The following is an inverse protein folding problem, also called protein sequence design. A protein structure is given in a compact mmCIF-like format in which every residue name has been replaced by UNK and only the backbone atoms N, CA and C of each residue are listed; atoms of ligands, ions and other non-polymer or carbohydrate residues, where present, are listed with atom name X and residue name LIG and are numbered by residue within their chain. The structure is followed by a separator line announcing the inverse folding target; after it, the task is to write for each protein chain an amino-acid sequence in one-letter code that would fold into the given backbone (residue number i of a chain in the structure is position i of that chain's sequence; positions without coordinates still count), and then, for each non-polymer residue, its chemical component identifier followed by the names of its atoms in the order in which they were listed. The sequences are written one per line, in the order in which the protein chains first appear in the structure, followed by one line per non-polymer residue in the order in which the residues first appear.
data_IF_235808182557
#
_entry.id   IF_235808182557
#
_cell.length_a   1.000
_cell.length_b   1.000
_cell.length_c   1.000
_cell.angle_alpha   90.00
_cell.angle_beta   90.00
_cell.angle_gamma   90.00
#
_symmetry.space_group_name_H-M   'P 1'
#
loop_
_entity.id
_entity.type
_entity.pdbx_description
1 polymer ?
#
# COMPACT_ATOMS: atom_id res chain seq x y z
N UNK A 1 36.56 -16.79 -42.07
CA UNK A 1 35.96 -15.38 -41.53
C UNK A 1 34.74 -15.80 -40.63
N UNK A 2 34.53 -15.78 -39.41
CA UNK A 2 33.13 -16.72 -38.80
C UNK A 2 32.78 -14.97 -37.90
N UNK A 3 31.80 -15.08 -38.40
CA UNK A 3 31.39 -13.74 -38.06
C UNK A 3 30.45 -13.99 -36.46
N UNK A 4 31.36 -13.01 -35.35
CA UNK A 4 30.50 -13.42 -33.73
C UNK A 4 29.39 -12.92 -33.64
N UNK A 5 27.98 -13.47 -34.25
CA UNK A 5 26.99 -12.99 -34.14
C UNK A 5 26.11 -13.13 -32.60
N UNK A 6 26.99 -13.97 -31.66
CA UNK A 6 26.72 -14.34 -30.45
C UNK A 6 26.82 -13.07 -29.19
N UNK A 7 27.71 -12.40 -29.83
CA UNK A 7 28.05 -11.17 -28.57
C UNK A 7 27.03 -9.78 -28.51
N UNK A 8 26.09 -9.90 -29.36
CA UNK A 8 25.18 -8.64 -29.43
C UNK A 8 23.99 -9.03 -28.52
N UNK A 9 23.62 -10.35 -29.08
CA UNK A 9 22.30 -11.16 -28.19
C UNK A 9 22.62 -11.23 -26.87
N UNK A 10 24.00 -11.90 -26.53
CA UNK A 10 24.28 -11.97 -25.30
C UNK A 10 24.09 -10.87 -24.38
N UNK A 11 24.66 -9.69 -24.56
CA UNK A 11 24.74 -8.53 -24.06
C UNK A 11 23.45 -7.86 -23.59
N UNK A 12 22.49 -8.02 -24.89
CA UNK A 12 20.97 -7.95 -24.98
C UNK A 12 19.70 -8.58 -23.97
N UNK A 13 20.28 -9.96 -24.25
CA UNK A 13 20.28 -10.99 -22.68
C UNK A 13 20.38 -10.53 -21.09
N UNK A 14 21.51 -9.43 -21.66
CA UNK A 14 22.14 -9.13 -19.95
C UNK A 14 21.38 -8.27 -19.26
N UNK A 15 21.35 -7.05 -20.37
CA UNK A 15 20.32 -5.74 -19.99
C UNK A 15 19.29 -6.41 -20.09
N UNK A 16 18.36 -7.24 -20.31
CA UNK A 16 17.17 -7.59 -20.38
C UNK A 16 17.10 -8.34 -18.72
N UNK A 17 17.91 -8.83 -18.26
CA UNK A 17 17.60 -9.81 -16.83
C UNK A 17 18.38 -8.45 -15.90
N UNK A 18 19.17 -7.32 -16.49
CA UNK A 18 19.27 -6.14 -15.53
C UNK A 18 18.05 -5.62 -14.95
N UNK A 19 16.85 -5.62 -16.04
CA UNK A 19 15.88 -4.63 -15.90
C UNK A 19 14.81 -5.57 -15.39
N UNK A 20 14.87 -6.52 -14.87
CA UNK A 20 13.93 -7.53 -14.35
C UNK A 20 13.79 -7.50 -12.93
N UNK A 21 14.20 -6.40 -11.68
CA UNK A 21 14.33 -6.60 -10.37
C UNK A 21 15.02 -5.11 -10.19
N UNK A 22 14.48 -4.08 -10.82
CA UNK A 22 14.29 -2.63 -10.10
C UNK A 22 12.58 -2.53 -10.02
N UNK A 23 12.13 -3.73 -9.25
CA UNK A 23 10.98 -2.78 -8.46
C UNK A 23 11.29 -1.59 -7.41
N UNK A 24 11.10 -0.59 -7.34
CA UNK A 24 11.35 0.75 -7.12
C UNK A 24 10.72 0.32 -5.25
N UNK A 25 11.51 1.58 -4.43
CA UNK A 25 11.04 0.71 -3.08
C UNK A 25 9.38 1.00 -2.84
N UNK A 26 8.70 1.71 -3.91
CA UNK A 26 7.31 2.59 -3.47
C UNK A 26 6.59 0.91 -4.05
N UNK A 27 7.05 0.59 -4.80
CA UNK A 27 6.23 -0.92 -5.67
C UNK A 27 6.52 -1.86 -4.71
N UNK A 28 7.80 -2.36 -4.20
CA UNK A 28 7.78 -3.25 -2.82
C UNK A 28 6.81 -3.24 -1.84
N UNK A 29 6.99 -2.19 -1.59
CA UNK A 29 5.98 -1.91 -0.42
C UNK A 29 4.33 -2.10 -0.85
N UNK A 30 3.97 -1.04 -1.87
CA UNK A 30 2.66 -1.36 -2.51
C UNK A 30 1.94 -3.08 -2.45
N UNK A 31 3.59 -3.82 -3.00
CA UNK A 31 2.96 -5.32 -3.58
C UNK A 31 2.71 -6.20 -1.77
N UNK A 32 3.93 -5.61 -1.00
CA UNK A 32 3.67 -5.95 0.36
C UNK A 32 1.97 -6.02 1.09
N UNK A 33 1.44 -4.84 1.00
CA UNK A 33 0.86 -4.45 1.49
C UNK A 33 -0.68 -5.59 1.18
N UNK A 34 -0.38 -4.97 -0.66
CA UNK A 34 -1.24 -6.00 -1.35
C UNK A 34 -1.51 -7.60 -1.11
N UNK A 35 -0.28 -8.26 -1.06
CA UNK A 35 -0.13 -9.61 -0.07
C UNK A 35 -0.93 -9.25 0.88
N UNK A 36 -0.40 -8.82 1.98
CA UNK A 36 -1.09 -9.11 3.54
C UNK A 36 -2.74 -8.75 3.00
N UNK A 37 -3.27 -7.77 2.83
CA UNK A 37 -4.63 -7.66 2.77
C UNK A 37 -5.34 -8.49 1.32
N UNK A 38 -5.04 -8.86 0.69
CA UNK A 38 -5.38 -10.05 -0.33
C UNK A 38 -5.70 -11.74 0.61
N UNK A 39 -5.65 -11.74 1.71
CA UNK A 39 -5.31 -13.01 2.64
C UNK A 39 -6.58 -12.46 3.16
N UNK A 40 -6.67 -11.21 3.50
CA UNK A 40 -7.98 -10.99 4.29
C UNK A 40 -9.30 -10.49 3.68
N UNK A 41 -9.02 -10.04 2.35
CA UNK A 41 -10.17 -9.84 1.53
C UNK A 41 -9.80 -9.81 0.34
N UNK A 42 -10.74 -10.23 -1.13
CA UNK A 42 -10.90 -10.26 -2.11
C UNK A 42 -11.87 -8.99 -2.51
N UNK A 43 -11.89 -7.92 -1.64
CA UNK A 43 -12.15 -6.98 -2.06
C UNK A 43 -11.30 -5.90 -2.72
N UNK A 44 -11.39 -5.86 -3.96
CA UNK A 44 -10.70 -5.18 -5.17
C UNK A 44 -10.72 -3.61 -4.64
N UNK A 45 -11.89 -3.07 -3.87
CA UNK A 45 -12.18 -1.87 -3.70
C UNK A 45 -10.42 -1.36 -2.83
N UNK A 46 -10.46 -2.04 -1.47
CA UNK A 46 -9.15 -1.80 -0.88
C UNK A 46 -8.01 -2.19 -1.39
N UNK A 47 -7.91 -3.09 -2.61
CA UNK A 47 -6.58 -3.35 -3.37
C UNK A 47 -6.81 -2.06 -4.06
N UNK A 48 -7.03 -1.47 -4.53
CA UNK A 48 -7.15 -0.12 -5.65
C UNK A 48 -6.70 1.37 -4.30
N UNK A 49 -7.37 1.27 -3.67
CA UNK A 49 -6.50 2.74 -2.91
C UNK A 49 -4.95 2.35 -2.95
N UNK A 50 -4.39 1.35 -2.94
CA UNK A 50 -3.09 1.15 -2.41
C UNK A 50 -2.29 1.25 -3.97
N UNK A 51 -3.43 1.29 -5.01
CA UNK A 51 -3.09 1.58 -6.41
C UNK A 51 -3.04 2.83 -6.70
N UNK A 52 -3.63 3.59 -6.72
CA UNK A 52 -4.25 4.52 -7.13
C UNK A 52 -3.98 5.74 -5.72
N UNK A 53 -3.00 6.43 -5.88
CA UNK A 53 -2.10 7.44 -4.57
C UNK A 53 -3.49 8.87 -4.73
N UNK A 54 -3.90 8.87 -5.94
CA UNK A 54 -5.42 10.06 -5.71
C UNK A 54 -6.40 9.79 -5.56
N UNK A 55 -6.56 8.31 -5.70
CA UNK A 55 -7.90 7.79 -5.02
C UNK A 55 -7.46 7.36 -3.28
N UNK A 56 -6.56 7.47 -2.67
CA UNK A 56 -6.17 6.66 -1.69
C UNK A 56 -6.38 8.35 -0.85
N UNK A 57 -5.38 9.28 -1.47
CA UNK A 57 -5.62 10.50 -1.23
C UNK A 57 -7.23 11.21 -0.48
N UNK A 58 -8.06 10.82 -1.35
CA UNK A 58 -9.55 11.24 -1.03
C UNK A 58 -10.20 10.32 -0.23
N UNK A 59 -9.73 9.01 0.07
CA UNK A 59 -9.80 8.08 1.52
C UNK A 59 -9.51 8.17 2.80
N UNK A 60 -8.04 8.88 2.42
CA UNK A 60 -7.78 9.67 3.49
C UNK A 60 -8.44 10.82 4.00
N UNK A 61 -8.64 12.31 3.26
CA UNK A 61 -9.40 13.26 3.51
C UNK A 61 -10.79 12.34 3.80
N UNK A 62 -11.53 11.59 3.84
CA UNK A 62 -12.79 11.05 4.36
C UNK A 62 -12.49 10.96 5.60
N UNK A 63 -11.44 10.18 6.04
CA UNK A 63 -11.40 9.36 7.41
C UNK A 63 -11.20 10.70 8.10
N UNK A 64 -10.10 12.05 7.48
CA UNK A 64 -9.76 13.22 8.77
C UNK A 64 -11.28 13.84 8.47
N UNK A 65 -12.02 13.76 7.58
CA UNK A 65 -13.17 14.22 7.83
C UNK A 65 -13.42 16.06 7.07
N UNK A 66 -11.96 15.63 6.14
CA UNK A 66 -11.94 17.13 4.97
C UNK A 66 -12.47 17.48 4.04
N UNK A 67 -13.20 16.26 3.24
CA UNK A 67 -14.41 16.48 2.31
C UNK A 67 -15.69 15.59 3.43
N UNK A 68 -16.73 16.61 2.20
CA UNK A 68 -18.31 16.52 2.73
C UNK A 68 -18.81 15.55 2.43
N UNK A 69 -18.38 14.71 1.39
CA UNK A 69 -18.72 13.63 0.79
C UNK A 69 -18.30 12.59 0.92
N UNK A 70 -18.82 11.26 1.59
CA UNK A 70 -17.56 10.00 1.84
C UNK A 70 -18.42 9.14 0.93
N UNK A 71 -17.27 8.40 -0.02
CA UNK A 71 -17.74 7.21 -0.82
C UNK A 71 -18.05 5.95 0.41
N UNK A 72 -19.03 5.02 -0.06
CA UNK A 72 -19.15 3.54 1.13
C UNK A 72 -17.94 2.95 1.18
N UNK A 73 -16.68 3.01 0.53
CA UNK A 73 -15.76 2.18 1.02
C UNK A 73 -14.62 3.03 1.91
N UNK A 74 -14.90 4.44 1.68
CA UNK A 74 -14.61 5.20 2.64
C UNK A 74 -14.98 5.47 4.17
N UNK A 75 -16.31 5.29 4.40
CA UNK A 75 -17.22 5.52 4.84
C UNK A 75 -17.08 4.12 6.12
N UNK A 76 -17.21 2.79 5.37
CA UNK A 76 -16.30 1.40 6.01
C UNK A 76 -15.30 1.48 6.28
N UNK A 77 -13.91 2.33 5.92
CA UNK A 77 -12.52 2.74 6.62
C UNK A 77 -12.45 3.52 7.67
N UNK A 78 -12.99 4.67 7.32
CA UNK A 78 -13.18 5.31 8.31
C UNK A 78 -13.62 4.40 9.97
N UNK A 79 -14.34 3.78 9.99
CA UNK A 79 -15.12 2.85 11.23
C UNK A 79 -14.23 2.30 11.28
N UNK A 80 -14.04 1.51 10.45
CA UNK A 80 -12.56 0.68 11.38
C UNK A 80 -11.99 1.55 11.64
N UNK A 81 -11.17 1.81 11.18
CA UNK A 81 -9.98 3.12 11.65
C UNK A 81 -9.93 3.00 12.88
N UNK A 82 -11.25 4.05 13.18
CA UNK A 82 -11.33 4.55 14.64
C UNK A 82 -11.24 3.21 15.61
N UNK A 83 -11.74 1.80 15.54
CA UNK A 83 -11.32 0.80 16.28
C UNK A 83 -10.13 0.34 15.89
N UNK A 84 -9.04 0.31 14.96
CA UNK A 84 -8.00 -0.13 14.91
C UNK A 84 -7.22 1.04 15.29
N UNK A 85 -7.01 1.92 14.97
CA UNK A 85 -5.90 2.67 15.54
C UNK A 85 -6.44 3.36 17.12
N UNK A 86 -7.36 3.08 17.95
CA UNK A 86 -7.21 3.65 19.38
C UNK A 86 -6.51 3.15 20.02
N UNK A 87 -5.92 2.96 21.01
CA UNK A 87 -4.66 2.30 21.75
C UNK A 87 -3.38 1.06 20.56
N UNK A 88 -3.40 1.44 19.46
CA UNK A 88 -2.74 0.53 18.68
C UNK A 88 -3.21 -0.38 18.26
N UNK A 89 -4.30 -0.87 18.50
CA UNK A 89 -5.03 -1.87 18.17
C UNK A 89 -5.10 -2.77 19.21
N UNK A 90 -5.10 -2.55 20.25
CA UNK A 90 -4.94 -3.80 21.56
C UNK A 90 -5.70 -4.99 21.55
N UNK A 91 -6.82 -5.25 20.87
CA UNK A 91 -7.72 -6.57 20.52
C UNK A 91 -7.20 -7.19 19.27
N UNK A 92 -5.90 -6.90 18.53
CA UNK A 92 -5.98 -7.52 17.20
C UNK A 92 -4.83 -8.44 17.52
N UNK A 93 -4.83 -9.71 17.54
CA UNK A 93 -4.04 -10.74 17.52
C UNK A 93 -3.91 -11.43 16.24
N UNK A 94 -2.98 -12.49 15.83
CA UNK A 94 -1.94 -13.44 14.71
C UNK A 94 -1.69 -12.12 13.95
N UNK A 95 -2.45 -12.72 12.62
CA UNK A 95 -2.74 -12.15 11.43
C UNK A 95 -2.90 -10.86 11.40
N UNK A 96 -4.33 -10.59 12.10
CA UNK A 96 -4.72 -9.49 12.18
C UNK A 96 -3.79 -8.05 12.62
N UNK A 97 -2.90 -8.13 13.15
CA UNK A 97 -2.03 -7.08 14.10
C UNK A 97 -0.72 -7.41 12.83
N UNK A 98 -0.45 -8.23 12.67
CA UNK A 98 0.44 -8.16 11.59
C UNK A 98 0.23 -7.56 10.30
N UNK A 99 -0.88 -7.67 9.56
CA UNK A 99 -1.60 -7.18 8.59
C UNK A 99 -1.68 -5.28 9.17
N UNK A 100 -2.26 -5.11 10.05
CA UNK A 100 -2.28 -3.75 10.33
C UNK A 100 -1.05 -2.91 10.66
N UNK A 101 0.14 -3.59 11.50
CA UNK A 101 1.31 -3.06 11.38
C UNK A 101 2.07 -3.20 9.81
N UNK A 102 1.93 -3.56 8.92
CA UNK A 102 2.29 -3.53 7.52
C UNK A 102 1.75 -2.56 6.79
N UNK A 103 0.35 -2.27 7.28
CA UNK A 103 -0.47 -1.04 6.52
C UNK A 103 0.00 0.26 7.58
N UNK A 104 0.58 0.20 8.67
CA UNK A 104 0.50 1.29 9.01
C UNK A 104 1.68 2.00 8.92
N UNK A 105 3.21 0.73 8.23
CA UNK A 105 4.23 1.12 7.93
C UNK A 105 4.16 1.96 6.51
N UNK A 106 3.40 0.86 5.79
CA UNK A 106 3.10 1.56 4.35
C UNK A 106 2.73 3.48 4.20
N UNK A 107 1.54 3.54 5.13
CA UNK A 107 0.71 4.71 5.53
C UNK A 107 2.26 5.97 5.80
N UNK A 108 2.76 5.46 6.87
CA UNK A 108 3.75 6.49 7.68
C UNK A 108 4.99 6.69 6.71
N UNK A 109 5.02 5.98 5.71
CA UNK A 109 6.47 6.00 4.77
C UNK A 109 5.83 6.59 3.60
N UNK A 110 4.45 6.46 3.04
CA UNK A 110 3.90 6.73 1.75
C UNK A 110 3.51 8.33 2.08
N UNK A 111 2.42 8.28 3.36
CA UNK A 111 1.99 9.83 3.59
C UNK A 111 2.03 10.12 4.34
N UNK A 112 3.36 10.51 5.02
CA UNK A 112 3.47 10.97 6.47
C UNK A 112 2.89 11.33 7.05
N UNK A 113 2.78 13.62 5.92
CA UNK A 113 1.47 14.04 6.90
C UNK A 113 0.58 13.44 7.36
N UNK A 114 -0.35 12.93 5.97
CA UNK A 114 -2.00 12.68 6.54
C UNK A 114 -1.87 11.54 7.52
N UNK A 115 -0.71 10.57 7.31
CA UNK A 115 -0.89 9.50 8.31
C UNK A 115 -0.62 10.29 9.73
N UNK A 116 0.29 11.06 9.99
CA UNK A 116 0.41 11.56 11.54
C UNK A 116 -1.22 12.65 11.84
N UNK A 117 -1.86 13.26 10.85
CA UNK A 117 -3.09 13.70 11.18
C UNK A 117 -3.77 12.69 12.19
N UNK A 118 -4.17 11.46 10.86
CA UNK A 118 -5.14 10.63 11.54
C UNK A 118 -4.89 9.68 12.63
N UNK A 119 -3.36 9.99 12.99
CA UNK A 119 -2.61 9.22 14.61
C UNK A 119 -3.59 10.06 15.61
N UNK A 120 -3.22 11.61 15.53
CA UNK A 120 -3.78 12.61 16.55
C UNK A 120 -4.91 12.90 16.02
N UNK A 121 -6.05 12.31 15.13
CA UNK A 121 -7.58 12.29 15.39
C UNK A 121 -7.97 11.21 16.29
N UNK A 122 -7.07 10.14 16.43
CA UNK A 122 -7.86 8.52 16.47
C UNK A 122 -6.66 7.92 17.62
N UNK A 123 -5.83 8.47 18.18
CA UNK A 123 -4.45 7.48 18.76
C UNK A 123 -5.02 8.32 20.64
#
# INVERSE_FOLDING_TARGET
MKRTVGSCVLLLLIIAKLNAQTTSPSEASKQEVKDALGVYTQDSGLLRIIDDDCYCCQQLKCMMGEVKECDILGATIKGIAQLMLKNDCLKCQGKEREIFNIVKRYFSQRFPTEWTKILTLYA
#
